data_IF_989057185255
#
_entry.id   IF_989057185255
#
_cell.length_a   1.000
_cell.length_b   1.000
_cell.length_c   1.000
_cell.angle_alpha   90.00
_cell.angle_beta   90.00
_cell.angle_gamma   90.00
#
_symmetry.space_group_name_H-M   'P 1'
#
loop_
_entity.id
_entity.type
_entity.pdbx_description
1 polymer ?
#
# COMPACT_ATOMS: atom_id res chain seq x y z
N UNK A 1 -18.18 -10.65 -28.39
CA UNK A 1 -16.52 -9.85 -28.71
C UNK A 1 -15.39 -10.12 -27.32
N UNK A 2 -14.54 -11.19 -27.63
CA UNK A 2 -13.81 -10.71 -26.43
C UNK A 2 -13.62 -9.60 -25.37
N UNK A 3 -13.79 -10.04 -24.14
CA UNK A 3 -13.41 -8.94 -23.41
C UNK A 3 -11.81 -8.71 -22.85
N UNK A 4 -11.72 -7.29 -22.96
CA UNK A 4 -9.80 -7.19 -23.26
C UNK A 4 -9.16 -7.80 -21.70
N UNK A 5 -8.56 -8.89 -21.75
CA UNK A 5 -8.00 -9.71 -20.28
C UNK A 5 -7.15 -9.08 -20.02
N UNK A 6 -7.46 -7.97 -19.18
CA UNK A 6 -6.57 -7.02 -18.33
C UNK A 6 -4.75 -7.50 -17.68
N UNK A 7 -3.67 -8.00 -17.95
CA UNK A 7 -3.02 -8.85 -17.65
C UNK A 7 -2.74 -8.09 -15.93
N UNK A 8 -2.06 -9.27 -15.36
CA UNK A 8 -2.07 -9.13 -13.83
C UNK A 8 -0.72 -7.69 -13.74
N UNK A 9 0.18 -7.74 -14.74
CA UNK A 9 0.76 -6.75 -14.38
C UNK A 9 -0.06 -4.86 -14.39
N UNK A 10 -0.53 -5.41 -15.51
CA UNK A 10 -0.94 -3.99 -15.48
C UNK A 10 -2.52 -3.46 -14.54
N UNK A 11 -2.50 -4.55 -13.74
CA UNK A 11 -3.82 -4.69 -12.43
C UNK A 11 -2.50 -3.77 -11.15
N UNK A 12 -1.32 -4.81 -11.27
CA UNK A 12 -0.58 -3.98 -10.13
C UNK A 12 -0.02 -2.77 -10.19
N UNK A 13 0.26 -2.22 -11.84
CA UNK A 13 0.86 -0.89 -12.11
C UNK A 13 -0.45 0.13 -12.09
N UNK A 14 -1.63 -0.17 -12.07
CA UNK A 14 -2.83 0.97 -11.85
C UNK A 14 -2.89 0.72 -10.53
N UNK A 15 -2.69 -0.68 -9.11
CA UNK A 15 -2.85 -0.02 -7.97
C UNK A 15 -1.65 0.38 -7.69
N UNK A 16 -0.34 0.26 -8.28
CA UNK A 16 0.86 1.09 -7.62
C UNK A 16 1.02 3.05 -7.92
N UNK A 17 0.49 3.14 -9.18
CA UNK A 17 -0.02 4.64 -9.72
C UNK A 17 -0.55 4.97 -8.31
N UNK A 18 -2.25 4.34 -8.00
CA UNK A 18 -3.53 4.79 -7.20
C UNK A 18 -2.40 4.87 -5.71
N UNK A 19 -1.76 4.25 -5.39
CA UNK A 19 -1.05 4.23 -4.22
C UNK A 19 0.08 5.21 -3.99
N UNK A 20 0.68 5.55 -5.13
CA UNK A 20 2.19 6.51 -5.34
C UNK A 20 1.29 8.04 -5.68
N UNK A 21 -0.18 8.10 -6.30
CA UNK A 21 -0.87 9.47 -6.16
C UNK A 21 -1.58 9.31 -4.59
N UNK A 22 -1.74 8.53 -4.20
CA UNK A 22 -2.11 9.03 -2.38
C UNK A 22 -0.93 9.81 -1.41
N UNK A 23 0.26 9.11 -1.66
CA UNK A 23 1.89 9.39 -0.90
C UNK A 23 1.72 10.80 -1.51
N UNK A 24 1.93 11.58 -2.72
CA UNK A 24 1.97 12.79 -3.07
C UNK A 24 0.98 13.72 -2.74
N UNK A 25 -0.41 13.30 -2.17
CA UNK A 25 -1.09 14.04 -1.72
C UNK A 25 -1.36 14.59 -0.70
N UNK A 26 -1.14 13.22 0.24
CA UNK A 26 -1.10 12.50 1.55
C UNK A 26 -0.22 12.95 2.67
N UNK A 27 1.02 12.60 1.89
CA UNK A 27 2.12 12.77 2.59
C UNK A 27 2.86 14.35 2.53
N UNK A 28 3.76 14.75 3.38
CA UNK A 28 5.07 15.70 3.00
C UNK A 28 5.29 15.41 2.23
N UNK A 29 5.99 16.37 1.40
CA UNK A 29 7.11 16.35 0.31
C UNK A 29 8.39 15.44 0.72
N UNK A 30 9.19 14.69 -0.49
CA UNK A 30 10.00 13.83 0.12
C UNK A 30 10.00 12.16 0.41
N UNK A 31 8.69 12.22 0.70
CA UNK A 31 7.82 10.92 0.71
C UNK A 31 7.61 9.93 -0.89
N UNK A 32 8.40 8.75 -1.19
CA UNK A 32 7.79 7.86 -2.47
C UNK A 32 8.09 6.39 -1.87
N UNK A 33 6.67 6.19 -2.93
CA UNK A 33 6.39 5.02 -3.36
C UNK A 33 7.65 4.17 -3.93
N UNK A 34 7.74 2.58 -3.47
CA UNK A 34 8.55 2.14 -4.67
C UNK A 34 7.98 0.72 -4.76
N UNK A 35 8.03 0.05 -5.81
CA UNK A 35 7.45 -1.92 -5.58
C UNK A 35 8.61 -2.36 -5.59
N UNK A 36 8.42 -3.66 -4.83
CA UNK A 36 10.22 -4.36 -4.95
C UNK A 36 9.04 -6.05 -4.94
N UNK A 37 10.23 -6.49 -4.66
CA UNK A 37 9.67 -8.32 -4.58
C UNK A 37 9.74 -8.55 -6.17
N UNK A 38 8.10 -9.78 -6.51
CA UNK A 38 8.09 -10.40 -7.55
C UNK A 38 7.55 -9.93 -8.71
N UNK A 39 6.79 -8.28 -8.47
CA UNK A 39 6.47 -7.35 -9.44
C UNK A 39 7.52 -7.03 -10.08
N UNK A 40 8.89 -6.67 -9.38
CA UNK A 40 10.20 -5.81 -10.13
C UNK A 40 11.04 -7.14 -10.85
N UNK A 41 11.12 -8.10 -10.62
CA UNK A 41 11.69 -9.19 -11.04
C UNK A 41 10.72 -9.92 -12.02
N UNK A 42 9.30 -9.94 -12.93
CA UNK A 42 8.92 -10.36 -13.49
C UNK A 42 8.18 -11.61 -13.04
N UNK A 43 8.35 -12.20 -11.69
CA UNK A 43 7.80 -13.69 -11.24
C UNK A 43 6.65 -13.68 -10.51
N UNK A 44 5.47 -12.52 -10.77
CA UNK A 44 4.47 -12.46 -10.05
C UNK A 44 3.71 -14.36 -9.94
N UNK A 45 2.94 -14.74 -9.09
CA UNK A 45 1.99 -15.64 -9.10
C UNK A 45 0.75 -15.26 -8.93
N UNK A 46 -0.45 -15.51 -9.11
CA UNK A 46 -1.56 -14.91 -8.61
C UNK A 46 -1.44 -15.19 -7.05
N UNK A 47 -2.66 -14.38 -6.55
CA UNK A 47 -2.45 -14.63 -5.26
C UNK A 47 -1.04 -14.50 -4.01
N UNK A 48 -0.07 -13.59 -5.12
CA UNK A 48 0.76 -13.19 -3.97
C UNK A 48 0.90 -11.77 -4.04
N UNK A 49 1.31 -10.96 -2.85
CA UNK A 49 1.35 -9.90 -2.30
C UNK A 49 1.98 -9.15 -3.18
N UNK A 50 1.53 -8.01 -3.59
CA UNK A 50 2.16 -6.62 -4.24
C UNK A 50 2.60 -5.98 -2.89
N UNK A 51 4.23 -6.02 -3.09
CA UNK A 51 5.25 -5.44 -2.26
C UNK A 51 5.53 -3.81 -2.63
N UNK A 52 5.27 -3.14 -1.68
CA UNK A 52 5.89 -1.88 -1.71
C UNK A 52 6.32 -1.04 -0.87
N UNK A 53 7.21 -0.12 -0.93
CA UNK A 53 8.01 0.28 0.30
C UNK A 53 7.81 2.01 0.04
N UNK A 54 8.04 2.20 1.31
CA UNK A 54 7.80 3.79 1.33
C UNK A 54 8.81 4.69 2.02
N UNK A 55 9.70 5.35 1.36
CA UNK A 55 11.21 6.08 1.40
C UNK A 55 10.80 7.26 1.79
N UNK A 56 11.58 8.20 2.44
CA UNK A 56 12.01 9.41 2.39
C UNK A 56 13.05 9.75 1.54
N UNK A 57 13.07 10.86 1.02
CA UNK A 57 13.90 11.39 0.03
C UNK A 57 14.42 12.77 0.25
N UNK A 58 15.09 13.15 1.23
CA UNK A 58 15.09 14.37 1.83
C UNK A 58 16.32 14.18 3.23
N UNK A 59 16.56 15.62 3.91
CA UNK A 59 16.91 15.55 5.04
C UNK A 59 16.19 15.92 6.06
N UNK A 60 16.00 14.77 7.37
CA UNK A 60 15.20 14.65 8.11
C UNK A 60 15.64 15.31 8.81
N UNK A 61 14.87 17.22 9.24
CA UNK A 61 15.03 17.85 10.29
C UNK A 61 14.64 17.25 11.40
N UNK A 62 15.81 17.62 12.46
CA UNK A 62 15.97 16.66 13.96
C UNK A 62 14.25 17.74 14.77
N UNK A 63 13.67 17.02 15.14
CA UNK A 63 11.92 17.25 15.34
C UNK A 63 11.20 16.74 14.37
N UNK A 64 11.28 16.92 13.65
CA UNK A 64 10.19 15.73 12.78
C UNK A 64 9.92 14.70 12.69
N UNK A 65 9.30 14.50 13.89
CA UNK A 65 8.80 12.79 13.77
C UNK A 65 7.31 12.58 13.19
N UNK A 66 7.37 12.36 12.33
CA UNK A 66 5.96 12.22 11.24
C UNK A 66 6.18 10.24 10.90
N UNK A 67 4.79 9.69 11.21
CA UNK A 67 4.84 8.60 11.23
C UNK A 67 4.07 8.30 9.75
N UNK A 68 4.86 8.25 8.50
CA UNK A 68 4.26 8.34 7.39
C UNK A 68 3.78 6.95 6.86
N UNK A 69 4.17 5.40 7.50
CA UNK A 69 3.26 4.68 7.21
C UNK A 69 1.73 4.99 8.19
N UNK A 70 1.68 5.41 9.00
CA UNK A 70 0.85 5.94 9.66
C UNK A 70 -0.47 6.67 9.11
N UNK A 71 -0.14 7.95 8.42
CA UNK A 71 -0.14 8.82 8.04
C UNK A 71 -0.85 8.84 6.17
N UNK A 72 0.29 7.12 6.01
CA UNK A 72 -0.66 6.39 4.41
C UNK A 72 -1.78 5.97 4.62
N UNK A 73 -1.79 4.60 5.83
CA UNK A 73 -2.31 4.04 6.12
C UNK A 73 -3.67 4.96 6.48
N UNK A 74 -4.12 6.22 7.01
CA UNK A 74 -5.31 6.76 7.50
C UNK A 74 -5.53 7.62 6.42
N UNK A 75 -4.94 7.70 5.14
CA UNK A 75 -5.53 8.02 4.22
C UNK A 75 -5.43 7.85 2.93
N UNK A 76 -5.38 6.28 2.93
CA UNK A 76 -6.23 4.82 2.57
C UNK A 76 -6.97 4.61 3.36
N UNK A 77 -7.31 4.57 4.11
CA UNK A 77 -8.69 3.96 4.67
C UNK A 77 -10.04 5.13 4.87
N UNK A 78 -9.24 6.20 4.55
CA UNK A 78 -10.19 7.63 4.23
C UNK A 78 -10.73 7.54 3.25
N UNK A 79 -10.42 7.36 1.87
CA UNK A 79 -10.31 7.79 0.40
C UNK A 79 -11.26 5.83 0.34
N UNK A 80 -10.41 5.11 1.14
CA UNK A 80 -11.32 3.79 0.04
C UNK A 80 -11.26 2.41 1.38
N UNK A 81 -12.30 2.88 2.47
CA UNK A 81 -12.52 2.00 3.89
C UNK A 81 -12.63 0.67 3.71
N UNK A 82 -13.76 0.79 2.24
CA UNK A 82 -14.35 -0.77 2.22
C UNK A 82 -12.86 -1.82 1.35
N UNK A 83 -12.01 -1.55 1.24
CA UNK A 83 -11.15 -2.19 -0.09
C UNK A 83 -9.72 -2.13 0.99
N UNK A 84 -9.19 -1.77 1.99
CA UNK A 84 -8.34 -1.54 3.14
C UNK A 84 -8.63 -1.78 4.10
N UNK A 85 -8.11 -3.30 4.98
CA UNK A 85 -8.00 -2.95 6.30
C UNK A 85 -6.48 -3.21 7.02
N UNK A 86 -6.78 -2.57 7.67
CA UNK A 86 -5.24 -2.27 8.98
C UNK A 86 -5.01 -3.42 9.95
N UNK A 87 -4.13 -3.96 9.35
CA UNK A 87 -4.03 -5.23 9.95
C UNK A 87 -2.77 -4.23 11.02
N UNK A 88 -2.73 -4.08 12.34
CA UNK A 88 -1.90 -3.82 13.80
C UNK A 88 -0.77 -4.83 13.59
N UNK A 89 0.54 -3.62 13.68
CA UNK A 89 1.30 -4.43 14.02
C UNK A 89 1.52 -5.94 14.72
N UNK A 90 2.48 -7.28 14.33
CA UNK A 90 2.48 -8.19 15.28
C UNK A 90 3.32 -7.54 16.15
N UNK A 91 2.82 -7.29 17.69
CA UNK A 91 3.08 -6.94 18.62
C UNK A 91 4.62 -8.16 19.11
N UNK A 92 5.90 -8.06 18.60
CA UNK A 92 6.68 -8.89 18.99
C UNK A 92 6.91 -8.32 20.05
N UNK A 93 6.58 -8.60 21.84
CA UNK A 93 6.93 -7.98 22.92
C UNK A 93 7.09 -6.95 23.10
N UNK A 94 6.03 -6.13 23.77
CA UNK A 94 6.02 -4.84 24.63
C UNK A 94 6.56 -3.79 24.53
N UNK A 95 7.09 -3.36 23.10
CA UNK A 95 6.74 -2.00 22.86
C UNK A 95 5.67 -1.57 22.24
N UNK A 96 5.17 0.24 22.57
CA UNK A 96 4.54 0.96 22.34
C UNK A 96 4.50 0.60 20.20
N UNK A 97 3.39 0.49 19.77
CA UNK A 97 3.51 0.15 18.41
C UNK A 97 3.47 1.47 17.35
N UNK A 98 4.72 1.92 18.06
CA UNK A 98 5.11 3.42 17.37
C UNK A 98 5.71 3.49 15.92
N UNK A 99 6.19 2.34 15.45
CA UNK A 99 6.96 2.41 13.88
C UNK A 99 6.66 0.86 13.59
N UNK A 100 5.84 0.03 13.89
CA UNK A 100 5.64 -1.35 12.99
C UNK A 100 5.19 -1.59 11.55
N UNK A 101 5.88 -2.27 10.61
CA UNK A 101 5.21 -2.74 9.36
C UNK A 101 4.08 -2.56 9.68
N UNK A 102 3.06 -1.46 8.79
CA UNK A 102 1.86 -1.62 8.78
C UNK A 102 1.58 -2.64 7.20
N UNK A 103 0.83 -3.28 7.64
CA UNK A 103 0.38 -4.54 6.52
C UNK A 103 -1.32 -3.87 6.03
N UNK A 104 -1.44 -3.54 4.75
CA UNK A 104 -3.05 -3.40 4.32
C UNK A 104 -2.94 -4.36 3.19
N UNK A 105 -4.34 -5.16 3.84
CA UNK A 105 -4.98 -6.02 2.79
C UNK A 105 -5.52 -5.20 1.83
N UNK A 106 -5.16 -4.98 0.62
CA UNK A 106 -6.13 -4.81 -0.28
C UNK A 106 -6.87 -5.30 -1.00
N UNK A 107 -8.31 -5.29 -0.77
CA UNK A 107 -9.51 -6.57 -1.24
C UNK A 107 -9.36 -7.09 -2.51
N UNK A 108 -9.92 -8.42 -2.82
CA UNK A 108 -9.59 -9.14 -3.89
C UNK A 108 -10.05 -7.89 -5.27
N UNK A 109 -8.84 -8.20 -6.12
CA UNK A 109 -9.09 -7.15 -7.31
C UNK A 109 -9.55 -7.93 -8.34
N UNK A 110 -9.51 -9.20 -8.57
CA UNK A 110 -9.69 -9.82 -9.12
C UNK A 110 -11.07 -10.07 -9.91
N UNK A 111 -12.44 -9.15 -9.99
CA UNK A 111 -13.63 -9.32 -10.52
C UNK A 111 -14.29 -7.89 -10.45
N UNK A 112 -13.64 -6.67 -9.96
CA UNK A 112 -14.35 -5.81 -10.07
C UNK A 112 -15.40 -5.46 -9.32
N UNK A 113 -16.06 -6.34 -8.68
CA UNK A 113 -16.90 -6.36 -7.64
C UNK A 113 -16.84 -7.05 -6.02
N UNK A 114 -17.49 -6.03 -5.58
CA UNK A 114 -16.77 -5.73 -4.08
C UNK A 114 -16.88 -7.40 -3.11
N UNK A 115 -16.10 -7.48 -2.57
CA UNK A 115 -15.86 -8.25 -1.32
C UNK A 115 -17.21 -7.84 -0.24
N UNK A 116 -17.68 -8.72 -0.35
CA UNK A 116 -19.33 -8.11 0.48
C UNK A 116 -19.24 -9.61 1.15
N UNK A 117 -20.03 -10.29 1.93
CA UNK A 117 -20.20 -11.01 3.12
C UNK A 117 -18.91 -11.44 4.18
N UNK A 118 -19.32 -11.40 5.70
CA UNK A 118 -20.74 -11.13 6.39
C UNK A 118 -20.64 -10.47 7.57
#
# INVERSE_FOLDING_TARGET
>A
MPSATTSMTAICEEIIRGLTEAVRHELPPGWILRPFGSFVQDTMLPGTALDVALYFEGIEEEGQSFNAALGLAAALMRKASGRFELISPLSASGAPAASGPVRLLAGDFSSGQRVGKQ
#
